data_IF_118672696690
#
_entry.id   IF_118672696690
#
_cell.length_a   1.000
_cell.length_b   1.000
_cell.length_c   1.000
_cell.angle_alpha   90.00
_cell.angle_beta   90.00
_cell.angle_gamma   90.00
#
_symmetry.space_group_name_H-M   'P 1'
#
loop_
_entity.id
_entity.type
_entity.pdbx_description
1 polymer ?
#
# COMPACT_ATOMS: atom_id res chain seq x y z
N UNK A 1 -25.46 -2.82 3.15
CA UNK A 1 -25.15 -4.54 3.09
C UNK A 1 -25.39 -5.14 2.10
N UNK A 2 -25.99 -4.90 1.12
CA UNK A 2 -25.62 -5.36 0.16
C UNK A 2 -24.65 -5.20 -1.07
N UNK A 3 -24.51 -3.54 -0.74
CA UNK A 3 -23.83 -3.23 -1.69
C UNK A 3 -22.23 -3.61 -1.05
N UNK A 4 -21.81 -4.28 0.20
CA UNK A 4 -20.60 -4.46 0.23
C UNK A 4 -20.71 -6.43 0.25
N UNK A 5 -21.39 -6.74 0.02
CA UNK A 5 -21.45 -8.45 -0.04
C UNK A 5 -20.98 -8.44 -1.70
N UNK A 6 -21.54 -7.55 -2.46
CA UNK A 6 -21.12 -7.91 -4.30
C UNK A 6 -19.85 -6.99 -4.39
N UNK A 7 -19.20 -6.07 -3.72
CA UNK A 7 -18.02 -5.39 -3.81
C UNK A 7 -16.77 -6.60 -3.87
N UNK A 8 -15.97 -6.06 -4.91
CA UNK A 8 -15.20 -6.78 -4.87
C UNK A 8 -13.74 -6.77 -3.29
N UNK A 9 -13.15 -7.63 -3.12
CA UNK A 9 -12.07 -7.56 -2.05
C UNK A 9 -11.11 -6.48 -1.65
N UNK A 10 -10.84 -5.95 -3.05
CA UNK A 10 -9.86 -4.87 -3.30
C UNK A 10 -10.54 -3.29 -2.85
N UNK A 11 -11.54 -3.08 -3.36
CA UNK A 11 -12.23 -2.13 -3.17
C UNK A 11 -12.79 -2.09 -1.91
N UNK A 12 -13.34 -3.35 -1.35
CA UNK A 12 -14.07 -3.34 0.32
C UNK A 12 -12.92 -2.89 1.20
N UNK A 13 -11.19 -3.49 0.83
CA UNK A 13 -10.23 -3.05 1.52
C UNK A 13 -10.16 -1.34 1.51
N UNK A 14 -9.82 -1.14 0.23
CA UNK A 14 -9.67 0.16 0.27
C UNK A 14 -10.64 1.44 0.87
N UNK A 15 -11.48 0.74 0.67
CA UNK A 15 -13.07 2.02 1.44
C UNK A 15 -12.58 1.23 3.01
N UNK A 16 -12.38 0.11 3.64
CA UNK A 16 -11.90 0.23 5.08
C UNK A 16 -10.82 0.81 5.39
N UNK A 17 -10.02 1.34 4.66
CA UNK A 17 -8.63 1.28 5.25
C UNK A 17 -8.96 3.22 5.04
N UNK A 18 -9.28 3.54 3.65
CA UNK A 18 -10.03 5.18 4.43
C UNK A 18 -11.02 5.66 5.32
N UNK A 19 -11.49 5.04 5.27
CA UNK A 19 -12.59 5.09 6.80
C UNK A 19 -11.76 4.68 7.73
N UNK A 20 -11.06 4.32 7.95
CA UNK A 20 -10.40 3.68 9.28
C UNK A 20 -9.03 4.98 9.66
N UNK A 21 -8.35 5.12 8.54
CA UNK A 21 -8.03 6.91 8.59
C UNK A 21 -8.55 7.86 8.79
N UNK A 22 -9.91 8.19 7.95
CA UNK A 22 -11.12 9.50 8.82
C UNK A 22 -11.12 8.99 10.24
N UNK A 23 -11.48 7.66 10.76
CA UNK A 23 -11.68 7.64 12.24
C UNK A 23 -10.85 7.45 12.87
N UNK A 24 -9.67 7.49 12.82
CA UNK A 24 -8.11 7.38 13.48
C UNK A 24 -7.57 8.65 13.26
N UNK A 25 -7.47 9.27 12.39
CA UNK A 25 -7.13 10.96 12.67
C UNK A 25 -8.53 11.88 11.95
N UNK A 26 -8.70 12.89 12.80
CA UNK A 26 -10.04 13.52 12.62
C UNK A 26 -9.42 14.38 11.22
N UNK A 27 -8.37 15.26 11.81
CA UNK A 27 -7.64 16.48 11.05
C UNK A 27 -7.19 15.95 9.54
N UNK A 28 -7.38 16.67 8.30
CA UNK A 28 -7.07 16.05 7.30
C UNK A 28 -5.61 16.55 7.07
N UNK A 29 -4.89 17.57 7.70
CA UNK A 29 -3.29 17.68 7.64
C UNK A 29 -2.23 16.46 8.01
N UNK A 30 -3.39 15.69 9.57
CA UNK A 30 -2.59 14.82 10.43
C UNK A 30 -2.91 13.59 9.29
N UNK A 31 -4.08 13.51 8.93
CA UNK A 31 -4.16 11.99 7.99
C UNK A 31 -3.26 12.34 6.62
N UNK A 32 -3.40 12.91 6.58
CA UNK A 32 -1.88 13.17 5.24
C UNK A 32 -0.58 12.94 5.36
N UNK A 33 -0.12 13.60 6.73
CA UNK A 33 1.15 13.17 7.48
C UNK A 33 1.58 11.70 7.73
N UNK A 34 0.30 11.02 8.07
CA UNK A 34 0.13 9.81 8.27
C UNK A 34 0.55 9.08 7.37
N UNK A 35 -0.42 9.26 5.93
CA UNK A 35 -0.17 8.44 4.61
C UNK A 35 1.11 8.58 4.35
N UNK A 36 1.89 9.82 4.14
CA UNK A 36 2.85 10.12 3.76
C UNK A 36 4.17 9.30 4.25
N UNK A 37 4.18 9.45 5.62
CA UNK A 37 4.80 8.21 6.61
C UNK A 37 4.44 6.87 6.39
N UNK A 38 3.30 6.57 6.05
CA UNK A 38 3.17 4.85 5.57
C UNK A 38 3.37 4.81 4.31
N UNK A 39 3.35 5.56 3.09
CA UNK A 39 3.96 5.68 2.48
C UNK A 39 5.41 5.63 1.65
N UNK A 40 6.16 6.25 2.39
CA UNK A 40 7.57 5.75 3.10
C UNK A 40 7.88 4.35 3.77
N UNK A 41 7.10 4.03 4.81
CA UNK A 41 7.35 2.36 5.28
C UNK A 41 7.18 1.70 3.80
N UNK A 42 6.17 1.48 3.31
CA UNK A 42 5.99 0.22 2.51
C UNK A 42 6.54 0.49 1.06
N UNK A 43 7.15 1.52 1.23
CA UNK A 43 8.06 2.00 -0.45
C UNK A 43 9.18 1.29 0.12
N UNK A 44 10.04 1.93 1.23
CA UNK A 44 11.28 0.47 1.88
C UNK A 44 10.92 -0.58 1.80
N UNK A 45 9.70 -1.03 2.48
CA UNK A 45 9.58 -2.64 2.59
C UNK A 45 9.40 -3.59 1.18
N UNK A 46 9.01 -2.57 0.18
CA UNK A 46 9.11 -3.07 -1.12
C UNK A 46 10.92 -3.24 -1.48
N UNK A 47 11.00 -2.21 -1.29
CA UNK A 47 12.51 -2.06 -1.61
C UNK A 47 13.49 -3.56 -0.65
N UNK A 48 13.19 -3.83 0.46
CA UNK A 48 13.88 -4.92 1.20
C UNK A 48 13.21 -5.74 0.45
N UNK A 49 12.15 -6.67 -0.11
CA UNK A 49 11.74 -8.04 -0.37
C UNK A 49 12.45 -8.00 -1.86
N UNK A 50 12.83 -6.63 -2.25
CA UNK A 50 13.12 -6.96 -3.32
C UNK A 50 14.45 -7.08 -3.51
N UNK A 51 15.50 -6.33 -2.36
CA UNK A 51 16.88 -6.72 -2.11
C UNK A 51 16.70 -8.28 -1.68
N UNK A 52 15.47 -9.14 -0.52
CA UNK A 52 15.86 -10.30 -0.50
C UNK A 52 15.75 -11.34 -1.79
N UNK A 53 15.16 -11.21 -2.45
CA UNK A 53 14.78 -11.77 -4.12
C UNK A 53 16.01 -11.64 -4.62
N UNK A 54 16.92 -10.34 -4.74
CA UNK A 54 18.00 -10.07 -5.52
C UNK A 54 18.97 -11.34 -5.04
N UNK A 55 19.59 -11.22 -3.42
CA UNK A 55 20.31 -12.36 -2.81
C UNK A 55 20.13 -13.85 -3.07
N UNK A 56 18.94 -14.27 -3.73
CA UNK A 56 18.76 -15.52 -4.20
C UNK A 56 19.57 -16.02 -5.19
N UNK A 57 19.99 -17.35 -4.90
CA UNK A 57 20.74 -17.78 -6.32
C UNK A 57 19.82 -18.35 -7.69
N UNK A 58 20.11 -17.83 -8.63
CA UNK A 58 19.62 -17.56 -9.99
C UNK A 58 19.90 -18.87 -10.73
N UNK A 59 20.92 -19.31 -10.56
CA UNK A 59 21.66 -20.33 -11.04
C UNK A 59 20.95 -22.03 -10.99
N UNK A 60 20.14 -22.48 -11.94
CA UNK A 60 19.48 -24.22 -11.54
C UNK A 60 20.22 -24.66 -10.79
N UNK A 61 21.54 -25.27 -11.62
CA UNK A 61 22.75 -25.51 -10.72
C UNK A 61 23.33 -25.08 -9.50
N UNK A 62 22.35 -24.56 -8.43
CA UNK A 62 22.69 -23.95 -7.70
C UNK A 62 21.87 -25.27 -6.43
N UNK A 63 22.26 -25.91 -5.72
CA UNK A 63 21.86 -26.42 -4.45
C UNK A 63 20.42 -26.18 -3.83
N UNK A 64 20.35 -25.00 -4.08
CA UNK A 64 19.47 -23.81 -3.20
C UNK A 64 18.10 -23.57 -4.48
N UNK A 65 17.98 -23.92 -5.74
CA UNK A 65 17.31 -23.53 -6.40
C UNK A 65 16.54 -23.55 -6.39
N UNK A 66 16.04 -24.90 -6.36
CA UNK A 66 13.98 -25.15 -6.13
C UNK A 66 13.72 -24.74 -5.03
N UNK A 67 14.31 -24.67 -3.62
CA UNK A 67 13.73 -24.60 -2.38
C UNK A 67 13.76 -22.78 -2.67
N UNK A 68 14.32 -21.85 -3.07
CA UNK A 68 14.29 -20.71 -3.35
C UNK A 68 13.07 -20.40 -4.40
N UNK A 69 12.59 -20.90 -5.38
CA UNK A 69 11.83 -21.03 -6.22
C UNK A 69 10.53 -21.01 -5.54
N UNK A 70 10.08 -22.10 -4.49
CA UNK A 70 9.33 -22.48 -4.22
C UNK A 70 9.18 -21.60 -2.65
N UNK A 71 10.16 -20.79 -2.02
CA UNK A 71 10.09 -19.65 -1.16
C UNK A 71 9.25 -18.12 -1.85
N UNK A 72 10.32 -18.13 -2.87
CA UNK A 72 9.49 -16.67 -4.00
C UNK A 72 7.88 -16.79 -4.00
N UNK A 73 7.84 -17.81 -4.84
CA UNK A 73 6.13 -18.25 -4.84
C UNK A 73 5.61 -18.44 -4.38
N UNK A 74 5.63 -19.33 -2.94
CA UNK A 74 4.69 -19.14 -1.91
C UNK A 74 5.19 -18.25 -0.53
N UNK A 75 5.99 -17.37 -0.51
CA UNK A 75 6.20 -16.03 0.36
C UNK A 75 6.18 -14.91 -0.19
N UNK A 76 7.45 -14.60 -0.80
CA UNK A 76 7.60 -13.33 -0.90
C UNK A 76 6.42 -12.75 -2.12
N UNK A 77 5.95 -13.28 -2.95
CA UNK A 77 5.34 -13.00 -4.06
C UNK A 77 3.92 -11.83 -3.38
N UNK A 78 2.90 -13.10 -2.38
CA UNK A 78 1.96 -12.45 -1.54
C UNK A 78 2.62 -10.93 -1.01
N UNK A 79 4.04 -10.82 -0.14
CA UNK A 79 4.31 -10.00 0.45
C UNK A 79 4.48 -8.40 -0.69
N UNK A 80 5.14 -8.53 -1.43
CA UNK A 80 4.75 -8.08 -2.66
C UNK A 80 3.95 -7.24 -3.55
N UNK A 81 3.11 -8.23 -3.75
CA UNK A 81 1.84 -7.88 -3.83
C UNK A 81 0.81 -6.99 -2.74
N UNK A 82 1.30 -7.11 -1.45
CA UNK A 82 0.00 -6.88 -0.77
C UNK A 82 0.91 -5.36 -0.35
N UNK A 83 2.14 -5.48 -0.10
CA UNK A 83 2.75 -3.84 -0.22
C UNK A 83 2.29 -2.90 -1.50
N UNK A 84 2.48 -3.48 -2.50
CA UNK A 84 1.93 -2.95 -4.12
C UNK A 84 0.94 -2.55 -4.24
N UNK A 85 -0.45 -3.20 -3.62
CA UNK A 85 -1.42 -2.63 -3.74
C UNK A 85 -1.38 -1.24 -2.31
N UNK A 86 -1.03 -1.63 -1.06
CA UNK A 86 -0.46 -0.24 -0.22
C UNK A 86 -0.41 0.44 -0.69
N UNK A 87 1.43 0.83 -1.71
CA UNK A 87 1.86 1.85 -2.32
C UNK A 87 -0.01 2.66 -2.95
N UNK A 88 0.04 1.70 -4.18
CA UNK A 88 -0.87 2.57 -5.35
C UNK A 88 -2.43 3.27 -4.05
N UNK A 89 -2.78 2.72 -2.97
CA UNK A 89 -3.92 3.00 -2.43
C UNK A 89 -3.38 4.20 -1.64
N UNK A 90 -2.50 4.38 -0.87
CA UNK A 90 -2.30 5.52 -0.33
C UNK A 90 -1.71 6.95 -1.14
N UNK A 91 -1.03 6.53 -2.28
CA UNK A 91 -1.00 7.51 -3.74
C UNK A 91 -1.79 8.17 -3.59
N UNK A 92 -2.93 7.38 -4.25
CA UNK A 92 -4.52 7.51 -4.61
C UNK A 92 -5.02 8.54 -3.25
N UNK A 93 -5.14 8.14 -2.11
CA UNK A 93 -5.60 8.47 -1.18
C UNK A 93 -5.08 10.09 -0.76
N UNK A 94 -3.59 9.89 -0.80
CA UNK A 94 -2.75 11.54 -0.49
C UNK A 94 -3.26 12.22 -1.86
N UNK A 95 -3.47 12.17 -2.95
CA UNK A 95 -3.99 12.70 -4.39
C UNK A 95 -5.03 13.27 -3.83
N UNK A 96 -6.23 12.53 -3.27
CA UNK A 96 -7.75 13.31 -3.43
C UNK A 96 -7.54 14.37 -2.08
N UNK A 97 -6.99 13.57 -1.22
CA UNK A 97 -6.71 14.37 0.49
C UNK A 97 -6.23 15.64 0.09
N UNK A 98 -5.17 15.83 -1.00
CA UNK A 98 -4.54 16.79 -1.07
C UNK A 98 -5.45 18.22 -2.02
N UNK A 99 -5.83 17.37 -2.79
CA UNK A 99 -7.05 18.24 -3.41
C UNK A 99 -8.09 18.79 -3.09
N UNK A 100 -8.84 18.00 -1.61
CA UNK A 100 -9.56 18.20 -1.04
C UNK A 100 -9.06 19.23 0.15
N UNK A 101 -8.10 19.39 0.54
CA UNK A 101 -7.20 20.82 0.88
C UNK A 101 -6.81 21.61 -0.04
N UNK A 102 -6.78 21.44 -1.17
CA UNK A 102 -6.17 22.75 -1.66
C UNK A 102 -7.61 23.77 -2.00
N UNK A 103 -8.77 22.82 -2.30
CA UNK A 103 -9.82 23.76 -2.31
C UNK A 103 -10.49 23.78 -1.03
N UNK A 104 -10.29 23.75 -0.17
CA UNK A 104 -10.87 24.65 1.15
C UNK A 104 -10.12 25.75 1.27
N UNK A 105 -8.72 25.71 1.29
CA UNK A 105 -7.70 26.95 1.54
C UNK A 105 -8.22 27.60 -0.02
N UNK A 106 -8.49 27.63 -0.74
CA UNK A 106 -9.38 28.29 -1.68
C UNK A 106 -10.41 29.29 -1.50
N UNK A 107 -11.56 28.36 -0.88
CA UNK A 107 -12.52 28.93 -0.50
C UNK A 107 -12.71 29.77 1.10
N UNK A 108 -11.58 29.67 1.54
CA UNK A 108 -11.04 30.40 2.84
C UNK A 108 -10.31 31.38 2.47
N UNK A 109 -9.88 31.99 1.38
CA UNK A 109 -9.39 32.85 0.47
C UNK A 109 -10.03 34.32 0.38
N UNK A 110 -11.83 33.61 -0.24
CA UNK A 110 -12.63 34.41 -1.20
C UNK A 110 -13.47 35.59 0.30
#
# INVERSE_FOLDING_TARGET
>A
IEAYIEMKPFKLSSKVDRYTYETAFSEAEERLNFMRNLLIYYTAHINKLDNIENLMPKRRKHHLYFKEKAFKEKTLKGFQVGATIAVQNLKKFIKELKNELDLYYASDNE
#
